data_IF_136040318300
#
_entry.id   IF_136040318300
#
_cell.length_a   1.000
_cell.length_b   1.000
_cell.length_c   1.000
_cell.angle_alpha   90.00
_cell.angle_beta   90.00
_cell.angle_gamma   90.00
#
_symmetry.space_group_name_H-M   'P 1'
#
loop_
_entity.id
_entity.type
_entity.pdbx_description
1 polymer ?
#
# COMPACT_ATOMS: atom_id res chain seq x y z
N UNK A 1 19.73 11.36 -44.15
CA UNK A 1 19.77 11.92 -43.42
C UNK A 1 18.86 11.92 -42.73
N UNK A 2 18.18 10.35 -42.05
CA UNK A 2 17.88 9.90 -40.59
C UNK A 2 19.23 9.67 -39.55
N UNK A 3 19.94 8.55 -40.20
CA UNK A 3 20.96 8.40 -39.45
C UNK A 3 21.88 9.06 -39.41
N UNK A 4 21.91 10.29 -39.83
CA UNK A 4 23.25 11.29 -39.59
C UNK A 4 21.97 12.34 -38.20
N UNK A 5 21.16 12.31 -38.59
CA UNK A 5 20.14 13.10 -37.49
C UNK A 5 20.03 12.26 -35.83
N UNK A 6 20.50 10.73 -36.02
CA UNK A 6 20.52 9.98 -34.98
C UNK A 6 22.20 9.88 -34.23
N UNK A 7 22.79 9.87 -35.10
CA UNK A 7 24.12 9.72 -34.92
C UNK A 7 24.53 11.21 -34.37
N UNK A 8 23.86 12.12 -34.39
CA UNK A 8 24.23 13.11 -33.74
C UNK A 8 23.44 13.12 -32.44
N UNK A 9 22.27 13.09 -32.19
CA UNK A 9 21.61 12.54 -31.03
C UNK A 9 22.63 11.97 -29.76
N UNK A 10 22.90 10.99 -30.54
CA UNK A 10 23.72 9.81 -29.77
C UNK A 10 25.13 10.16 -29.01
N UNK A 11 25.50 11.74 -29.86
CA UNK A 11 26.81 12.43 -29.21
C UNK A 11 26.39 13.41 -28.06
N UNK A 12 24.86 13.55 -27.42
CA UNK A 12 24.22 14.38 -26.92
C UNK A 12 23.77 15.79 -27.49
N UNK A 13 23.63 16.13 -28.22
CA UNK A 13 23.54 17.33 -29.15
C UNK A 13 21.77 17.17 -29.17
N UNK A 14 20.95 18.52 -28.55
CA UNK A 14 19.62 18.59 -28.64
C UNK A 14 19.35 18.91 -29.90
N UNK A 15 18.27 18.59 -30.25
CA UNK A 15 17.00 18.53 -31.50
C UNK A 15 17.45 19.86 -31.55
N UNK A 16 17.68 20.75 -31.36
CA UNK A 16 17.48 22.32 -31.54
C UNK A 16 18.81 22.34 -32.84
N UNK A 17 20.26 22.04 -31.98
CA UNK A 17 21.26 21.89 -32.58
C UNK A 17 21.37 21.28 -33.59
N UNK A 18 20.86 20.22 -33.45
CA UNK A 18 20.83 18.92 -34.89
C UNK A 18 20.32 20.02 -36.43
N UNK A 19 18.88 20.35 -35.73
CA UNK A 19 18.16 21.45 -36.71
C UNK A 19 18.97 22.14 -37.48
N UNK A 20 19.77 23.05 -36.69
CA UNK A 20 20.67 24.33 -37.30
C UNK A 20 21.74 23.86 -38.03
N UNK A 21 22.64 22.25 -37.25
CA UNK A 21 23.58 21.97 -38.12
C UNK A 21 23.25 21.26 -39.39
N UNK A 22 22.21 20.55 -39.65
CA UNK A 22 21.69 20.18 -40.93
C UNK A 22 20.83 20.88 -41.96
N UNK A 23 20.47 21.93 -41.09
CA UNK A 23 19.66 22.97 -41.95
C UNK A 23 18.05 22.62 -41.95
N UNK A 24 17.55 21.27 -40.66
CA UNK A 24 16.95 20.80 -41.27
C UNK A 24 15.50 21.66 -40.35
N UNK A 25 14.38 21.41 -40.81
CA UNK A 25 13.41 22.04 -39.68
C UNK A 25 13.20 20.99 -38.39
N UNK A 26 12.71 22.18 -36.96
CA UNK A 26 12.97 21.35 -36.08
C UNK A 26 11.83 20.50 -35.33
N UNK A 27 10.88 20.51 -36.14
CA UNK A 27 9.77 19.15 -36.43
C UNK A 27 10.30 17.98 -37.10
N UNK A 28 10.83 18.04 -38.08
CA UNK A 28 11.70 17.17 -38.64
C UNK A 28 12.29 16.18 -38.13
N UNK A 29 13.05 16.97 -37.36
CA UNK A 29 14.64 16.27 -36.48
C UNK A 29 13.58 16.05 -35.40
N UNK A 30 12.75 16.47 -34.25
CA UNK A 30 11.71 15.77 -33.61
C UNK A 30 11.38 14.65 -33.38
N UNK A 31 10.44 14.65 -34.95
CA UNK A 31 10.04 13.12 -35.48
C UNK A 31 10.69 12.39 -35.92
N UNK A 32 12.28 12.50 -36.38
CA UNK A 32 13.05 11.12 -36.38
C UNK A 32 13.55 10.80 -35.50
N UNK A 33 14.01 11.37 -33.96
CA UNK A 33 14.28 11.65 -32.72
C UNK A 33 12.94 10.72 -31.80
N UNK A 34 12.18 11.08 -32.05
CA UNK A 34 10.87 10.37 -31.51
C UNK A 34 10.23 9.14 -31.86
N UNK A 35 10.22 8.57 -33.50
CA UNK A 35 10.16 7.29 -33.78
C UNK A 35 11.28 6.57 -33.51
N UNK A 36 12.95 6.95 -33.68
CA UNK A 36 13.91 6.57 -33.56
C UNK A 36 13.70 5.58 -31.94
N UNK A 37 13.73 6.73 -31.01
CA UNK A 37 13.32 6.21 -29.44
C UNK A 37 11.88 5.14 -29.37
N UNK A 38 11.29 4.90 -30.10
CA UNK A 38 10.07 4.11 -30.09
C UNK A 38 10.19 3.19 -30.95
N UNK A 39 11.42 2.90 -31.61
CA UNK A 39 11.71 1.61 -32.39
C UNK A 39 13.02 0.61 -31.53
N UNK A 40 13.13 1.38 -30.94
CA UNK A 40 14.47 0.52 -30.29
C UNK A 40 14.44 -0.04 -28.85
N UNK A 41 14.39 -1.31 -28.79
CA UNK A 41 14.36 -2.10 -27.06
C UNK A 41 15.25 -1.85 -26.83
N UNK A 42 14.89 -1.49 -25.08
CA UNK A 42 15.83 -0.61 -24.40
C UNK A 42 17.65 -0.72 -24.48
N UNK A 43 18.17 -0.47 -24.71
CA UNK A 43 19.75 -0.15 -24.27
C UNK A 43 20.13 1.58 -23.28
N UNK A 44 19.65 1.31 -22.31
CA UNK A 44 20.11 2.65 -21.69
C UNK A 44 21.83 3.24 -21.46
N UNK A 45 22.13 4.05 -22.73
CA UNK A 45 22.64 5.02 -22.03
C UNK A 45 22.18 6.35 -21.70
N UNK A 46 22.21 6.78 -20.63
CA UNK A 46 21.93 8.14 -20.35
C UNK A 46 23.03 9.42 -19.82
N UNK A 47 23.01 9.85 -20.57
CA UNK A 47 23.96 11.08 -20.76
C UNK A 47 22.60 12.39 -20.09
N UNK A 48 22.35 12.41 -18.90
CA UNK A 48 21.17 13.74 -18.38
C UNK A 48 22.23 15.13 -18.83
N UNK A 49 21.60 15.92 -19.86
CA UNK A 49 21.69 17.73 -19.92
C UNK A 49 20.85 18.26 -19.04
N UNK A 50 21.08 18.54 -17.76
CA UNK A 50 20.20 19.50 -16.94
C UNK A 50 19.86 20.54 -18.15
N UNK A 51 18.59 20.94 -17.88
CA UNK A 51 18.07 22.12 -18.58
C UNK A 51 17.66 23.06 -17.14
N UNK A 52 18.70 24.17 -16.49
CA UNK A 52 17.80 25.01 -15.73
C UNK A 52 16.85 26.11 -16.63
N UNK A 53 15.43 25.96 -16.30
CA UNK A 53 14.61 27.05 -16.68
C UNK A 53 14.78 27.85 -15.60
N UNK A 54 15.14 29.49 -16.12
CA UNK A 54 15.21 30.78 -15.74
C UNK A 54 14.14 31.15 -15.44
N UNK A 55 13.47 31.33 -14.08
CA UNK A 55 12.34 32.21 -14.35
C UNK A 55 12.54 33.31 -14.20
N UNK A 56 11.76 34.08 -14.83
CA UNK A 56 11.29 35.74 -15.03
C UNK A 56 10.83 36.47 -14.03
N UNK A 57 11.35 36.71 -13.05
CA UNK A 57 11.49 37.54 -12.01
C UNK A 57 10.31 38.79 -12.59
N UNK A 58 9.11 39.19 -12.18
CA UNK A 58 7.82 39.91 -11.68
C UNK A 58 8.59 41.54 -11.53
N UNK A 59 9.01 42.58 -11.87
CA UNK A 59 9.94 43.53 -11.41
C UNK A 59 8.60 44.22 -10.10
N UNK A 60 9.42 44.71 -9.41
CA UNK A 60 9.17 45.31 -7.53
C UNK A 60 7.59 46.55 -8.35
N UNK A 61 6.71 46.41 -7.33
CA UNK A 61 5.80 47.03 -6.83
C UNK A 61 6.20 47.95 -5.82
N UNK A 62 5.87 49.32 -6.57
CA UNK A 62 6.32 50.17 -5.32
C UNK A 62 5.78 50.02 -3.56
N UNK A 63 6.59 49.97 -2.62
CA UNK A 63 5.84 50.04 -1.66
C UNK A 63 5.11 50.68 -0.62
N UNK A 64 4.48 51.71 -1.44
CA UNK A 64 3.54 53.01 -0.65
C UNK A 64 2.49 51.76 -1.00
N UNK A 65 2.05 50.71 -1.68
CA UNK A 65 0.92 50.19 -1.02
C UNK A 65 0.43 49.10 -0.94
N UNK A 66 1.48 48.67 0.17
CA UNK A 66 1.50 47.77 0.97
C UNK A 66 1.35 48.56 2.83
N UNK A 67 1.14 49.09 2.49
CA UNK A 67 1.02 50.38 3.73
C UNK A 67 -0.54 50.43 3.95
N UNK A 68 -1.48 50.63 3.29
CA UNK A 68 -2.73 50.88 2.41
C UNK A 68 -3.37 49.62 2.95
N UNK A 69 -2.98 48.57 2.03
CA UNK A 69 -3.70 47.25 2.15
C UNK A 69 -3.82 47.02 3.91
N UNK A 70 -3.12 46.71 4.52
CA UNK A 70 -2.33 46.37 6.32
C UNK A 70 -3.20 47.32 6.81
N UNK A 71 -3.54 48.71 6.37
CA UNK A 71 -4.50 49.81 7.02
C UNK A 71 -5.94 49.32 7.09
N UNK A 72 -6.35 48.75 6.17
CA UNK A 72 -7.66 48.88 5.68
C UNK A 72 -8.30 47.26 6.68
N UNK A 73 -6.84 46.16 6.34
CA UNK A 73 -7.12 44.94 6.76
C UNK A 73 -7.45 45.24 8.33
N UNK A 74 -6.42 45.68 8.96
CA UNK A 74 -6.30 46.10 10.54
C UNK A 74 -7.77 46.64 11.07
N UNK A 75 -7.93 47.71 10.28
CA UNK A 75 -9.45 48.50 10.64
C UNK A 75 -10.74 47.59 10.65
N UNK A 76 -11.09 46.62 9.72
CA UNK A 76 -12.13 45.94 9.38
C UNK A 76 -12.12 45.04 10.37
N UNK A 77 -10.63 44.34 10.83
CA UNK A 77 -10.79 43.51 12.17
C UNK A 77 -11.25 43.88 13.68
N UNK A 78 -11.06 45.20 13.37
CA UNK A 78 -11.46 46.24 14.88
C UNK A 78 -13.16 46.24 14.63
N UNK A 79 -13.28 46.60 13.68
CA UNK A 79 -14.62 46.63 13.34
C UNK A 79 -15.63 45.20 13.43
N UNK A 80 -14.86 44.38 13.21
CA UNK A 80 -15.74 42.86 13.58
C UNK A 80 -15.81 42.51 14.78
N UNK A 81 -14.95 42.79 15.79
CA UNK A 81 -14.77 42.89 17.14
C UNK A 81 -15.04 43.61 18.24
N UNK A 82 -15.92 45.20 17.25
CA UNK A 82 -16.46 46.19 18.10
C UNK A 82 -17.84 45.52 17.42
N UNK A 83 -18.70 45.12 16.64
CA UNK A 83 -19.67 44.38 16.56
C UNK A 83 -20.25 43.14 17.07
N UNK A 84 -19.12 42.17 17.60
CA UNK A 84 -19.56 40.95 17.68
C UNK A 84 -19.31 40.91 18.88
N UNK A 85 -19.82 42.24 20.08
CA UNK A 85 -19.90 42.03 21.55
C UNK A 85 -21.56 41.13 21.89
N UNK A 86 -21.30 39.63 22.00
CA UNK A 86 -22.03 39.24 23.14
C UNK A 86 -21.05 37.80 24.03
N UNK A 87 -21.49 37.52 25.54
CA UNK A 87 -20.49 37.16 26.18
C UNK A 87 -20.69 36.17 26.65
N UNK A 88 -19.12 35.51 27.14
CA UNK A 88 -19.16 33.79 28.08
C UNK A 88 -20.18 34.27 29.48
N UNK A 89 -21.01 32.90 29.47
CA UNK A 89 -21.77 33.51 30.68
C UNK A 89 -20.84 31.86 31.53
N UNK A 90 -20.00 32.00 32.60
CA UNK A 90 -19.82 31.39 33.47
C UNK A 90 -21.16 31.08 34.46
N UNK A 91 -21.69 29.65 34.47
CA UNK A 91 -22.35 28.59 35.13
C UNK A 91 -22.13 28.09 36.06
N UNK A 92 -21.61 28.33 37.46
CA UNK A 92 -21.80 27.30 38.61
C UNK A 92 -22.49 26.61 39.17
N UNK A 93 -22.27 25.73 40.12
CA UNK A 93 -22.59 25.17 41.13
C UNK A 93 -24.40 24.13 40.92
N UNK A 94 -24.49 22.75 41.63
CA UNK A 94 -24.12 22.52 43.03
C UNK A 94 -24.50 21.13 43.02
N UNK A 95 -23.82 20.72 44.08
CA UNK A 95 -23.93 19.22 45.11
C UNK A 95 -25.44 18.51 44.99
N UNK A 96 -25.52 17.18 45.04
CA UNK A 96 -26.42 16.36 45.98
C UNK A 96 -25.88 15.25 45.72
N UNK A 97 -26.21 14.63 47.35
CA UNK A 97 -25.20 12.99 47.53
C UNK A 97 -25.92 11.88 46.83
N UNK A 98 -24.74 10.68 46.99
CA UNK A 98 -24.99 9.08 47.39
C UNK A 98 -26.22 8.49 46.50
N UNK A 99 -25.89 7.55 45.82
CA UNK A 99 -25.43 6.36 46.64
C UNK A 99 -24.77 5.14 45.44
N UNK A 100 -24.32 4.46 46.09
CA UNK A 100 -23.61 2.96 45.37
C UNK A 100 -24.34 2.46 44.19
N UNK A 101 -23.91 2.26 43.28
CA UNK A 101 -23.61 0.72 42.46
C UNK A 101 -22.28 0.79 40.88
N UNK A 102 -21.47 -0.51 41.07
CA UNK A 102 -20.83 -0.63 39.54
C UNK A 102 -20.25 0.27 38.70
N UNK A 103 -18.88 0.35 39.23
CA UNK A 103 -17.89 1.25 37.77
C UNK A 103 -18.19 -0.03 36.47
N UNK A 104 -18.90 0.27 35.62
CA UNK A 104 -18.84 0.00 34.26
C UNK A 104 -17.60 1.01 33.82
N UNK A 105 -16.44 0.60 33.27
CA UNK A 105 -15.19 1.33 32.88
C UNK A 105 -16.00 1.56 31.53
N UNK A 106 -15.55 2.89 31.90
CA UNK A 106 -16.07 3.76 30.09
C UNK A 106 -15.39 3.78 29.01
N UNK A 107 -15.54 3.37 27.89
CA UNK A 107 -14.63 3.27 26.68
C UNK A 107 -14.45 5.20 26.70
N UNK A 108 -12.69 5.17 26.77
CA UNK A 108 -12.15 6.21 26.42
C UNK A 108 -12.06 6.23 24.54
N UNK A 109 -12.55 7.45 24.06
CA UNK A 109 -11.78 7.34 22.81
C UNK A 109 -10.43 7.40 22.63
N UNK A 110 -9.88 7.12 21.49
CA UNK A 110 -8.66 6.83 21.21
C UNK A 110 -8.53 8.26 21.05
N UNK A 111 -7.23 9.44 21.27
CA UNK A 111 -6.82 10.34 20.71
C UNK A 111 -6.68 10.82 19.30
N UNK A 112 -7.84 11.47 19.38
CA UNK A 112 -7.96 12.54 17.58
C UNK A 112 -6.54 13.04 17.12
N UNK A 113 -5.34 12.32 16.75
CA UNK A 113 -4.27 12.91 16.05
C UNK A 113 -5.40 14.47 14.73
N UNK A 114 -5.68 15.14 14.89
CA UNK A 114 -6.39 16.26 14.22
C UNK A 114 -4.94 17.40 13.95
N UNK A 115 -4.10 16.10 12.78
CA UNK A 115 -3.31 17.07 12.51
C UNK A 115 -3.40 16.38 10.58
N UNK A 116 -3.27 16.55 9.66
CA UNK A 116 -3.82 16.00 8.17
C UNK A 116 -2.29 16.07 8.16
N UNK A 117 -1.45 15.54 8.17
CA UNK A 117 -0.33 15.04 7.53
C UNK A 117 -0.09 14.90 6.08
N UNK A 118 0.10 15.93 5.62
CA UNK A 118 0.13 16.26 3.91
C UNK A 118 0.93 15.11 3.29
N UNK A 119 0.15 14.13 2.47
CA UNK A 119 0.41 12.99 2.09
C UNK A 119 1.74 14.03 0.92
N UNK A 120 3.46 13.83 0.93
CA UNK A 120 4.02 14.15 0.22
C UNK A 120 4.16 13.17 -0.87
N UNK A 121 2.96 13.04 -1.34
CA UNK A 121 3.11 12.58 -3.07
C UNK A 121 2.24 13.39 -4.33
N UNK A 122 2.56 13.90 -5.03
CA UNK A 122 1.98 14.33 -5.97
C UNK A 122 1.91 13.58 -6.96
N UNK A 123 1.40 12.68 -7.19
CA UNK A 123 1.06 11.35 -8.42
C UNK A 123 -0.14 12.21 -9.25
N UNK A 124 -0.52 12.43 -9.95
CA UNK A 124 -1.02 12.42 -10.97
C UNK A 124 -2.02 11.01 -11.45
N UNK A 125 -3.45 11.05 -11.38
CA UNK A 125 -3.98 9.74 -12.00
C UNK A 125 -3.61 9.11 -13.27
N UNK A 126 -2.58 8.39 -13.67
CA UNK A 126 -2.32 7.84 -14.85
C UNK A 126 -2.53 6.19 -14.32
N UNK A 127 -3.73 5.48 -14.24
CA UNK A 127 -3.45 3.95 -14.18
C UNK A 127 -2.87 2.99 -14.97
N UNK A 128 -1.59 2.42 -13.80
CA UNK A 128 -1.19 1.51 -14.13
C UNK A 128 -1.42 0.70 -15.25
N UNK A 129 -1.33 0.76 -16.55
CA UNK A 129 -1.97 -0.26 -18.38
C UNK A 129 -0.90 -0.96 -18.07
N UNK A 130 -0.21 -0.87 -17.51
CA UNK A 130 1.33 -1.99 -18.27
C UNK A 130 1.85 -3.08 -17.94
N UNK A 131 0.86 -4.30 -16.52
CA UNK A 131 1.79 -5.05 -16.25
C UNK A 131 0.46 -6.67 -16.23
N UNK A 132 -0.36 -6.28 -17.21
CA UNK A 132 -1.08 -7.89 -17.96
C UNK A 132 -0.65 -8.17 -19.00
N UNK A 133 0.52 -8.50 -19.39
CA UNK A 133 1.31 -8.78 -20.57
C UNK A 133 0.67 -10.60 -21.02
N UNK A 134 0.04 -10.84 -20.13
CA UNK A 134 -0.66 -12.79 -20.31
C UNK A 134 -1.84 -12.94 -19.98
N UNK A 135 -3.06 -12.06 -20.04
CA UNK A 135 -4.22 -11.96 -19.94
C UNK A 135 -5.06 -11.50 -21.19
N UNK A 136 -5.98 -12.93 -21.23
CA UNK A 136 -7.11 -11.76 -22.27
C UNK A 136 -7.80 -10.64 -22.49
N UNK A 137 -8.12 -9.97 -23.80
CA UNK A 137 -8.56 -8.71 -23.32
C UNK A 137 -10.18 -8.86 -22.65
N UNK A 138 -10.64 -10.36 -23.09
CA UNK A 138 -12.08 -10.37 -22.30
C UNK A 138 -12.10 -10.83 -20.77
N UNK A 139 -10.91 -11.45 -20.69
CA UNK A 139 -10.80 -11.95 -18.80
C UNK A 139 -10.34 -10.38 -18.36
N UNK A 140 -9.07 -9.13 -19.08
CA UNK A 140 -8.95 -8.38 -18.46
C UNK A 140 -10.00 -7.29 -18.14
N UNK A 141 -11.03 -7.15 -19.00
CA UNK A 141 -12.71 -6.72 -18.49
C UNK A 141 -13.33 -7.08 -17.88
N UNK A 142 -13.56 -8.26 -17.31
CA UNK A 142 -14.49 -8.83 -16.34
C UNK A 142 -13.70 -8.77 -15.09
N UNK A 143 -12.27 -8.99 -15.15
CA UNK A 143 -11.55 -8.88 -13.38
C UNK A 143 -11.50 -7.00 -13.25
N UNK A 144 -11.48 -6.00 -14.52
CA UNK A 144 -11.92 -4.68 -14.05
C UNK A 144 -13.19 -4.48 -13.78
N UNK A 145 -14.38 -5.27 -14.25
CA UNK A 145 -15.36 -4.45 -14.32
C UNK A 145 -16.13 -5.38 -12.46
N UNK A 146 -15.45 -6.11 -12.33
CA UNK A 146 -15.37 -7.30 -11.12
C UNK A 146 -14.73 -6.24 -9.81
N UNK A 147 -13.45 -5.77 -10.19
CA UNK A 147 -12.65 -4.68 -9.13
C UNK A 147 -13.55 -3.67 -9.14
N UNK A 148 -14.39 -3.09 -9.73
CA UNK A 148 -15.16 -1.94 -9.30
C UNK A 148 -16.06 -2.76 -8.86
N UNK A 149 -17.13 -3.64 -8.82
CA UNK A 149 -17.88 -3.91 -8.11
C UNK A 149 -17.49 -4.41 -6.83
N UNK A 150 -16.23 -4.98 -6.57
CA UNK A 150 -15.65 -5.54 -4.96
C UNK A 150 -15.22 -4.18 -4.49
N UNK A 151 -15.38 -3.17 -4.92
CA UNK A 151 -14.63 -1.92 -4.17
C UNK A 151 -15.85 -0.91 -3.67
N UNK A 152 -16.84 -1.50 -4.08
CA UNK A 152 -18.53 -1.10 -3.66
C UNK A 152 -18.78 -1.75 -2.05
N UNK A 153 -18.34 -2.82 -2.15
CA UNK A 153 -19.42 -3.90 -1.51
C UNK A 153 -18.48 -3.04 0.35
N UNK A 154 -20.09 -3.12 1.08
CA UNK A 154 -19.98 -2.68 2.71
C UNK A 154 -20.23 -3.88 2.90
N UNK A 155 -20.79 -3.96 4.53
CA UNK A 155 -21.05 -4.89 5.19
C UNK A 155 -22.72 -5.08 4.73
N UNK A 156 -23.63 -3.58 4.94
CA UNK A 156 -24.76 -3.81 4.63
C UNK A 156 -24.95 -4.60 2.81
N UNK A 157 -24.26 -4.19 2.36
CA UNK A 157 -24.34 -4.27 -0.06
C UNK A 157 -24.20 -5.81 0.06
N UNK A 158 -22.82 -6.47 1.23
CA UNK A 158 -22.11 -7.74 -0.10
C UNK A 158 -22.04 -8.62 1.27
N UNK A 159 -22.52 -8.42 2.45
CA UNK A 159 -22.39 -9.53 3.92
C UNK A 159 -24.12 -9.87 3.81
N UNK A 160 -24.41 -11.10 3.94
CA UNK A 160 -25.79 -11.59 4.70
C UNK A 160 -26.19 -11.76 5.54
N UNK A 161 -26.46 -10.74 6.68
CA UNK A 161 -26.59 -11.32 8.21
C UNK A 161 -27.30 -12.31 8.54
N UNK A 162 -28.27 -12.68 7.84
CA UNK A 162 -29.46 -14.05 7.77
C UNK A 162 -29.11 -15.05 8.20
N UNK A 163 -27.65 -15.67 7.56
CA UNK A 163 -26.63 -16.91 7.91
C UNK A 163 -26.58 -16.80 9.36
N UNK A 164 -26.20 -15.55 9.55
CA UNK A 164 -25.61 -15.04 11.34
C UNK A 164 -26.41 -15.33 12.49
N UNK A 165 -28.15 -15.34 12.51
CA UNK A 165 -28.78 -14.77 13.29
C UNK A 165 -29.50 -16.44 13.76
N UNK A 166 -29.59 -17.52 13.03
CA UNK A 166 -30.19 -18.82 13.46
C UNK A 166 -29.21 -19.39 14.67
N UNK A 167 -27.75 -19.22 14.45
CA UNK A 167 -27.10 -20.39 14.96
C UNK A 167 -25.75 -19.81 15.89
N UNK A 168 -25.50 -18.71 15.71
CA UNK A 168 -25.00 -17.59 16.11
C UNK A 168 -23.59 -17.32 14.90
N UNK A 169 -22.54 -17.05 15.37
CA UNK A 169 -21.29 -17.09 14.33
C UNK A 169 -20.60 -17.93 14.29
N UNK A 170 -20.58 -18.69 13.63
CA UNK A 170 -19.90 -19.86 12.80
C UNK A 170 -19.37 -19.95 11.88
N UNK A 171 -18.32 -20.57 11.98
CA UNK A 171 -17.44 -20.59 10.47
C UNK A 171 -16.64 -22.41 9.79
N UNK A 172 -17.55 -21.72 8.47
CA UNK A 172 -17.30 -23.18 8.07
C UNK A 172 -15.58 -23.05 6.87
N UNK A 173 -15.04 -24.16 7.11
CA UNK A 173 -13.67 -24.44 5.92
C UNK A 173 -14.18 -25.18 5.00
N UNK A 174 -14.09 -24.80 3.89
CA UNK A 174 -14.19 -26.14 2.61
C UNK A 174 -13.53 -27.00 3.08
N UNK A 175 -13.63 -28.47 2.57
CA UNK A 175 -12.40 -29.53 2.41
C UNK A 175 -11.69 -29.33 1.31
N UNK A 176 -10.05 -30.13 1.94
CA UNK A 176 -9.20 -30.09 1.38
C UNK A 176 -9.72 -30.28 0.09
N UNK A 177 -9.00 -30.61 -0.93
CA UNK A 177 -9.17 -30.81 -2.62
C UNK A 177 -7.73 -31.73 -2.25
N UNK A 178 -8.08 -33.25 -3.03
CA UNK A 178 -6.92 -34.09 -3.15
C UNK A 178 -5.96 -33.87 -4.19
N UNK A 179 -5.16 -33.31 -4.17
CA UNK A 179 -3.47 -33.12 -4.88
C UNK A 179 -3.41 -31.56 -5.04
N UNK A 180 -3.98 -30.68 -3.78
CA UNK A 180 -3.60 -29.29 -3.81
C UNK A 180 -2.79 -29.36 -2.37
N UNK A 181 -1.33 -28.06 -3.01
CA UNK A 181 -0.02 -28.33 -1.65
C UNK A 181 -0.95 -27.21 -0.89
N UNK A 182 -0.83 -27.22 0.38
CA UNK A 182 -0.91 -25.85 0.92
C UNK A 182 0.51 -25.63 1.70
N UNK A 183 0.41 -24.15 1.88
CA UNK A 183 1.59 -23.73 2.36
C UNK A 183 1.64 -24.09 4.45
N UNK A 184 2.29 -24.44 5.31
CA UNK A 184 2.51 -24.17 6.89
C UNK A 184 1.74 -23.29 7.05
N UNK A 185 1.62 -21.87 6.38
CA UNK A 185 1.34 -21.04 7.15
C UNK A 185 -0.41 -20.89 6.94
N UNK A 186 -0.84 -21.26 5.74
CA UNK A 186 -2.08 -21.40 5.41
C UNK A 186 -2.44 -22.71 6.68
N UNK A 187 -1.97 -23.89 6.43
CA UNK A 187 -2.68 -24.84 7.11
C UNK A 187 -2.76 -24.47 9.05
N UNK A 188 -2.02 -23.89 9.36
CA UNK A 188 -2.14 -23.04 10.78
C UNK A 188 -2.99 -21.94 10.90
N UNK A 189 -3.85 -21.58 10.02
CA UNK A 189 -4.69 -20.33 9.71
C UNK A 189 -5.89 -21.40 9.75
N UNK A 190 -5.64 -22.47 9.03
CA UNK A 190 -7.44 -22.94 8.88
C UNK A 190 -7.61 -23.88 10.10
N UNK A 191 -6.89 -24.68 10.80
CA UNK A 191 -6.53 -25.85 11.51
C UNK A 191 -6.77 -24.26 13.19
N UNK A 192 -6.06 -23.19 13.00
CA UNK A 192 -6.63 -22.23 14.09
C UNK A 192 -8.50 -22.00 13.99
N UNK A 193 -8.47 -21.95 12.77
CA UNK A 193 -10.05 -21.62 12.70
C UNK A 193 -10.82 -23.13 13.28
N UNK A 194 -10.26 -24.38 12.36
CA UNK A 194 -11.22 -25.78 12.84
C UNK A 194 -10.66 -25.82 14.41
N UNK A 195 -9.87 -25.18 15.42
CA UNK A 195 -9.88 -25.92 16.70
C UNK A 195 -10.90 -24.69 17.24
N UNK A 196 -10.80 -23.69 16.81
CA UNK A 196 -11.94 -22.57 17.35
C UNK A 196 -13.43 -22.78 17.98
N UNK A 197 -13.85 -22.25 18.81
CA UNK A 197 -15.28 -22.33 19.25
C UNK A 197 -16.39 -21.79 17.86
N UNK A 198 -15.75 -21.28 17.08
CA UNK A 198 -16.43 -20.34 15.95
C UNK A 198 -16.76 -21.61 14.85
N UNK A 199 -16.07 -22.50 14.59
CA UNK A 199 -15.82 -23.83 13.76
C UNK A 199 -17.02 -24.27 13.77
N UNK A 200 -17.93 -24.65 12.27
CA UNK A 200 -18.52 -25.93 12.34
C UNK A 200 -18.51 -26.77 10.80
N UNK A 201 -18.22 -28.22 11.27
CA UNK A 201 -19.12 -28.68 9.77
C UNK A 201 -19.85 -28.47 9.04
N UNK A 202 -20.92 -28.34 9.42
CA UNK A 202 -22.24 -28.38 8.82
C UNK A 202 -22.11 -26.87 8.25
N UNK A 203 -22.35 -26.99 6.90
CA UNK A 203 -22.45 -25.32 6.22
C UNK A 203 -23.58 -24.71 6.04
N UNK A 204 -24.93 -25.44 6.34
CA UNK A 204 -26.14 -24.24 6.50
C UNK A 204 -25.48 -24.03 7.93
N UNK A 205 -25.17 -23.96 8.95
CA UNK A 205 -24.78 -23.05 10.09
C UNK A 205 -23.89 -22.06 10.16
N UNK A 206 -23.32 -22.09 8.82
CA UNK A 206 -22.49 -21.25 8.93
C UNK A 206 -22.66 -19.70 8.42
N UNK A 207 -21.66 -18.86 9.61
CA UNK A 207 -22.03 -17.85 9.10
C UNK A 207 -20.51 -16.75 7.91
N UNK A 208 -20.09 -17.89 7.73
CA UNK A 208 -18.42 -17.20 7.44
C UNK A 208 -17.87 -18.82 6.39
N UNK A 209 -17.86 -18.40 5.18
CA UNK A 209 -16.96 -19.40 4.11
C UNK A 209 -15.66 -19.13 4.05
N UNK A 210 -14.69 -20.19 4.65
CA UNK A 210 -13.02 -19.97 4.44
C UNK A 210 -12.56 -20.69 2.94
N UNK A 211 -11.90 -20.83 2.62
CA UNK A 211 -11.32 -21.29 1.53
C UNK A 211 -10.31 -22.99 1.81
N UNK A 212 -10.26 -23.95 1.51
CA UNK A 212 -9.21 -24.68 1.56
C UNK A 212 -8.22 -24.23 0.48
N UNK A 213 -8.25 -23.53 -0.41
CA UNK A 213 -6.87 -23.31 -1.25
C UNK A 213 -5.99 -22.19 -0.64
N UNK A 214 -5.12 -22.26 -0.81
CA UNK A 214 -4.11 -21.40 -0.22
C UNK A 214 -3.95 -20.30 -0.84
N UNK A 215 -4.53 -18.97 -0.63
CA UNK A 215 -4.11 -17.80 -1.41
C UNK A 215 -3.55 -16.76 -0.71
N UNK A 216 -2.58 -17.12 0.10
CA UNK A 216 -1.61 -16.29 1.15
C UNK A 216 -0.76 -15.61 0.25
N UNK A 217 -0.05 -16.24 -1.05
CA UNK A 217 1.26 -16.11 -2.08
C UNK A 217 0.71 -16.14 -2.94
N UNK A 218 0.05 -14.90 -3.56
CA UNK A 218 -0.03 -14.85 -5.53
C UNK A 218 1.04 -14.35 -6.51
N UNK A 219 2.62 -14.67 -5.67
CA UNK A 219 3.70 -14.31 -6.98
C UNK A 219 3.36 -15.45 -7.68
N UNK A 220 3.63 -15.59 -9.01
CA UNK A 220 3.72 -16.56 -9.65
C UNK A 220 5.06 -17.56 -9.63
N UNK A 221 5.80 -17.20 -8.75
CA UNK A 221 7.33 -17.72 -8.86
C UNK A 221 7.02 -18.34 -7.20
N UNK A 222 6.49 -18.07 -7.08
CA UNK A 222 5.95 -19.25 -5.04
C UNK A 222 5.70 -19.90 -5.38
N UNK A 223 6.55 -21.14 -4.78
CA UNK A 223 6.74 -22.36 -4.54
C UNK A 223 4.74 -22.86 -3.80
N UNK A 224 4.17 -22.24 -3.22
CA UNK A 224 2.62 -22.21 -3.11
C UNK A 224 1.99 -21.54 -3.63
N UNK A 225 2.05 -20.84 -5.67
CA UNK A 225 1.64 -20.15 -5.89
C UNK A 225 0.24 -21.42 -6.03
N UNK A 226 -0.50 -21.15 -6.22
CA UNK A 226 -2.01 -21.33 -6.88
C UNK A 226 -2.33 -21.67 -8.08
N UNK A 227 -1.93 -22.39 -9.28
CA UNK A 227 -2.61 -22.57 -10.54
C UNK A 227 -4.10 -22.41 -10.69
N UNK A 228 -4.56 -21.77 -12.09
CA UNK A 228 -6.19 -21.80 -11.61
C UNK A 228 -7.40 -21.75 -10.84
N UNK A 229 -6.63 -21.08 -10.16
CA UNK A 229 -7.70 -20.44 -8.68
C UNK A 229 -9.03 -19.97 -9.09
N UNK A 230 -8.84 -19.43 -9.98
CA UNK A 230 -10.36 -18.71 -10.75
C UNK A 230 -11.22 -19.78 -10.65
N UNK A 231 -10.89 -20.83 -11.58
CA UNK A 231 -11.45 -22.03 -11.90
C UNK A 231 -12.08 -23.01 -11.13
N UNK A 232 -11.26 -23.33 -9.72
CA UNK A 232 -11.32 -23.81 -8.80
C UNK A 232 -12.20 -23.23 -7.95
N UNK A 233 -12.21 -21.92 -7.43
CA UNK A 233 -12.95 -21.29 -6.72
C UNK A 233 -14.55 -20.87 -7.38
N UNK A 234 -14.36 -21.01 -8.64
CA UNK A 234 -15.93 -20.88 -9.47
C UNK A 234 -16.54 -22.41 -9.40
N UNK A 235 -15.40 -23.62 -9.15
CA UNK A 235 -16.34 -24.93 -8.95
C UNK A 235 -16.42 -24.97 -7.99
N UNK A 236 -16.54 -24.77 -6.51
CA UNK A 236 -16.94 -24.32 -5.31
C UNK A 236 -18.78 -24.32 -5.17
N UNK A 237 -19.46 -25.20 -4.99
CA UNK A 237 -20.92 -25.26 -4.63
C UNK A 237 -21.34 -24.06 -3.72
N UNK A 238 -20.82 -23.44 -2.83
CA UNK A 238 -21.33 -22.88 -2.08
C UNK A 238 -20.51 -21.20 -2.12
N UNK A 239 -19.84 -20.84 -3.24
CA UNK A 239 -19.03 -19.55 -3.58
C UNK A 239 -19.87 -18.22 -3.84
N UNK A 240 -20.93 -18.88 -4.12
CA UNK A 240 -22.12 -17.17 -3.89
C UNK A 240 -21.29 -16.10 -4.12
N UNK A 241 -20.92 -15.93 -5.56
CA UNK A 241 -20.12 -14.46 -6.37
C UNK A 241 -18.95 -14.02 -4.58
N UNK A 242 -18.74 -14.70 -4.17
CA UNK A 242 -17.74 -14.84 -2.58
C UNK A 242 -18.66 -14.04 -1.27
N UNK A 243 -20.48 -14.04 -1.58
CA UNK A 243 -21.20 -13.71 -0.56
C UNK A 243 -20.56 -14.52 0.88
N UNK A 244 -20.43 -13.69 1.57
CA UNK A 244 -20.20 -14.15 3.06
C UNK A 244 -18.64 -14.88 3.51
N UNK A 245 -17.79 -15.04 2.14
CA UNK A 245 -16.64 -15.50 2.45
C UNK A 245 -15.83 -14.66 2.69
N UNK A 246 -14.40 -15.27 3.50
CA UNK A 246 -13.18 -14.18 3.86
C UNK A 246 -11.98 -15.44 3.01
N UNK A 247 -11.09 -14.03 2.98
CA UNK A 247 -10.27 -15.03 1.97
C UNK A 247 -8.61 -14.14 2.62
N UNK A 248 -7.90 -15.22 2.34
CA UNK A 248 -6.72 -14.44 3.26
C UNK A 248 -5.45 -14.17 2.03
N UNK A 249 -4.52 -13.22 2.29
CA UNK A 249 -3.43 -12.55 1.15
C UNK A 249 -2.21 -12.23 2.48
N UNK A 250 -1.35 -12.75 2.50
CA UNK A 250 -0.39 -12.02 3.21
C UNK A 250 0.95 -11.13 2.12
N UNK A 251 1.09 -11.90 1.16
CA UNK A 251 2.42 -11.64 -0.03
C UNK A 251 1.74 -10.91 -1.30
N UNK A 252 1.73 -10.02 -1.46
CA UNK A 252 1.46 -9.29 -2.61
C UNK A 252 2.33 -8.87 -3.80
N UNK A 253 3.19 -10.45 -3.95
CA UNK A 253 4.20 -10.12 -5.16
C UNK A 253 5.37 -10.10 -4.64
N UNK A 254 6.46 -10.46 -5.49
CA UNK A 254 7.49 -9.72 -5.38
C UNK A 254 7.93 -8.98 -6.51
N UNK A 255 9.33 -8.04 -5.59
CA UNK A 255 9.83 -7.12 -7.07
C UNK A 255 10.00 -7.80 -8.51
N UNK A 256 9.78 -7.10 -9.74
CA UNK A 256 9.14 -6.10 -9.88
C UNK A 256 7.68 -5.95 -9.51
N UNK A 257 7.32 -7.46 -9.69
CA UNK A 257 5.94 -7.92 -9.67
C UNK A 257 4.85 -7.68 -8.78
N UNK A 258 4.86 -6.53 -7.98
CA UNK A 258 4.62 -6.39 -6.90
C UNK A 258 2.50 -5.92 -7.65
N UNK A 259 1.99 -6.46 -7.18
CA UNK A 259 0.35 -6.86 -7.31
C UNK A 259 -0.86 -6.71 -6.30
N UNK A 260 -1.41 -5.53 -6.06
CA UNK A 260 -2.31 -5.88 -5.18
C UNK A 260 -3.95 -6.82 -5.79
N UNK A 261 -3.65 -6.69 -7.02
CA UNK A 261 -4.58 -8.40 -7.32
C UNK A 261 -4.62 -9.48 -6.83
N UNK A 262 -4.91 -10.52 -6.46
CA UNK A 262 -5.27 -11.26 -6.57
C UNK A 262 -4.72 -12.50 -7.50
N UNK A 263 -5.03 -11.77 -8.60
CA UNK A 263 -5.15 -12.67 -9.97
C UNK A 263 -6.31 -14.08 -9.84
N UNK A 264 -7.63 -13.32 -8.92
CA UNK A 264 -8.79 -13.79 -9.61
C UNK A 264 -9.77 -12.93 -9.41
N UNK A 265 -10.99 -13.16 -9.52
CA UNK A 265 -12.18 -12.52 -8.94
C UNK A 265 -12.43 -12.41 -7.42
N UNK A 266 -12.65 -12.04 -6.57
CA UNK A 266 -13.12 -12.24 -5.16
C UNK A 266 -14.91 -12.16 -5.00
N UNK A 267 -15.02 -11.11 -6.35
CA UNK A 267 -16.70 -10.76 -5.85
C UNK A 267 -16.80 -10.01 -5.19
N UNK A 268 -17.78 -10.80 -4.19
CA UNK A 268 -18.12 -10.00 -2.85
C UNK A 268 -17.41 -10.47 -1.28
N UNK A 269 -16.49 -11.06 -2.09
CA UNK A 269 -15.55 -11.53 -0.09
C UNK A 269 -15.21 -10.72 0.26
N UNK A 270 -14.87 -10.66 1.41
CA UNK A 270 -14.12 -10.12 2.57
C UNK A 270 -12.84 -10.55 2.24
N UNK A 271 -11.89 -9.41 2.27
CA UNK A 271 -10.16 -9.50 2.24
C UNK A 271 -9.60 -9.52 3.58
N UNK A 272 -9.16 -10.41 4.24
CA UNK A 272 -7.69 -10.37 5.29
C UNK A 272 -6.56 -9.93 4.88
N UNK A 273 -6.21 -9.31 4.71
CA UNK A 273 -4.84 -8.47 3.77
C UNK A 273 -3.75 -8.20 4.48
N UNK A 274 -2.59 -8.60 4.51
CA UNK A 274 -1.15 -7.88 4.93
C UNK A 274 -1.13 -6.62 4.01
N UNK A 275 -0.83 -5.58 4.71
CA UNK A 275 -0.10 -4.27 3.49
C UNK A 275 -1.18 -4.07 2.36
N UNK A 276 -2.46 -3.83 2.95
CA UNK A 276 -3.35 -3.54 2.03
C UNK A 276 -3.54 -2.01 1.93
N UNK A 277 -3.32 -1.57 0.58
CA UNK A 277 -3.46 -0.25 0.26
C UNK A 277 -4.90 0.40 1.36
N UNK A 278 -4.59 1.77 1.63
CA UNK A 278 -5.45 2.32 1.98
C UNK A 278 -6.76 2.82 0.44
N UNK A 279 -6.20 2.97 -0.53
CA UNK A 279 -7.00 3.20 -1.45
C UNK A 279 -8.25 1.71 -2.24
N UNK A 280 -7.56 0.74 -1.60
CA UNK A 280 -8.44 -0.73 -1.80
C UNK A 280 -8.80 -1.07 -1.08
N UNK A 281 -8.57 -0.96 -0.12
CA UNK A 281 -9.22 -1.28 1.86
C UNK A 281 -10.74 -1.15 1.85
N UNK A 282 -11.87 -1.49 2.08
CA UNK A 282 -12.87 -1.53 2.33
C UNK A 282 -13.06 -1.44 4.06
N UNK A 283 -13.32 -0.24 4.19
CA UNK A 283 -13.46 -0.05 5.52
C UNK A 283 -14.85 -0.70 6.90
N UNK A 284 -14.59 -1.53 7.76
CA UNK A 284 -15.66 -2.28 8.56
C UNK A 284 -15.92 -3.17 7.23
N UNK A 285 -15.29 -3.99 6.33
CA UNK A 285 -15.48 -4.81 5.52
C UNK A 285 -14.19 -5.87 5.34
N UNK A 286 -13.26 -4.86 5.12
CA UNK A 286 -11.74 -5.72 5.27
C UNK A 286 -11.25 -5.46 6.20
N UNK A 287 -10.46 -6.66 6.71
CA UNK A 287 -9.78 -6.67 8.22
C UNK A 287 -8.11 -6.85 7.24
N UNK A 288 -7.58 -5.64 8.39
CA UNK A 288 -6.24 -5.14 7.89
C UNK A 288 -5.22 -6.39 9.04
N UNK A 289 -4.29 -7.61 8.45
CA UNK A 289 -3.60 -8.28 9.41
C UNK A 289 -2.52 -8.03 9.50
N UNK A 290 -1.38 -8.22 10.51
CA UNK A 290 0.11 -7.99 10.23
C UNK A 290 0.53 -9.39 9.22
N UNK A 291 1.62 -9.05 8.79
CA UNK A 291 2.48 -10.04 7.85
C UNK A 291 2.75 -10.84 8.98
N UNK A 292 2.67 -12.12 8.81
CA UNK A 292 3.36 -12.91 9.49
C UNK A 292 4.69 -13.94 9.04
N UNK A 293 5.62 -13.98 9.46
CA UNK A 293 6.98 -14.76 9.66
C UNK A 293 6.05 -16.29 8.69
N UNK A 294 6.72 -16.93 8.18
CA UNK A 294 6.81 -18.25 7.25
C UNK A 294 6.81 -18.93 8.57
N UNK A 295 7.69 -18.81 9.65
CA UNK A 295 7.69 -20.02 10.77
C UNK A 295 7.15 -18.96 11.99
N UNK A 296 5.56 -18.73 12.01
CA UNK A 296 4.96 -18.03 12.76
C UNK A 296 4.79 -19.37 13.75
N UNK A 297 4.66 -19.90 14.55
CA UNK A 297 4.23 -20.74 15.90
C UNK A 297 2.99 -20.78 15.86
N UNK A 298 2.02 -22.01 15.70
CA UNK A 298 0.34 -21.97 15.53
C UNK A 298 -0.16 -21.82 17.23
N UNK A 299 0.82 -22.20 18.14
CA UNK A 299 0.08 -21.60 19.90
C UNK A 299 1.22 -20.99 20.00
N UNK A 300 0.88 -20.10 21.15
CA UNK A 300 1.63 -19.28 21.46
C UNK A 300 3.12 -20.16 22.22
N UNK A 301 4.52 -18.92 21.74
CA UNK A 301 5.40 -19.38 21.84
C UNK A 301 6.15 -19.16 23.37
N UNK A 302 7.62 -18.89 23.63
CA UNK A 302 7.93 -18.01 24.72
C UNK A 302 7.23 -16.80 25.38
N UNK A 303 7.15 -16.35 26.52
CA UNK A 303 6.36 -15.19 26.68
C UNK A 303 6.70 -14.07 25.95
N UNK A 304 6.50 -13.12 25.51
CA UNK A 304 7.20 -12.26 24.77
C UNK A 304 7.51 -11.53 25.77
N UNK A 305 8.76 -10.38 25.73
CA UNK A 305 9.53 -9.81 26.28
C UNK A 305 8.55 -8.89 27.43
N UNK A 306 6.95 -8.50 27.16
CA UNK A 306 6.44 -7.47 27.38
C UNK A 306 5.73 -7.87 28.76
N UNK A 307 6.35 -7.33 29.97
CA UNK A 307 6.10 -7.82 31.34
C UNK A 307 4.96 -7.54 31.57
N UNK A 308 4.39 -6.04 31.72
CA UNK A 308 3.73 -5.21 32.27
C UNK A 308 2.68 -4.22 31.33
N UNK A 309 1.66 -4.34 31.52
CA UNK A 309 0.71 -3.76 30.19
C UNK A 309 1.30 -1.82 30.29
N UNK A 310 2.28 -1.45 30.12
CA UNK A 310 2.65 0.02 30.50
C UNK A 310 2.22 0.50 28.65
N UNK A 311 1.29 1.35 28.86
CA UNK A 311 0.68 2.07 27.56
C UNK A 311 1.29 4.06 27.59
N UNK A 312 2.33 4.09 26.61
CA UNK A 312 3.01 3.23 25.80
C UNK A 312 4.02 2.56 26.51
N UNK A 313 4.33 1.05 26.25
CA UNK A 313 5.84 0.51 26.26
C UNK A 313 6.76 0.75 26.60
N UNK A 314 7.61 0.89 27.32
CA UNK A 314 8.84 0.98 27.31
C UNK A 314 9.58 0.17 26.21
N UNK A 315 9.90 1.00 25.25
CA UNK A 315 10.81 -0.40 24.04
C UNK A 315 11.98 0.77 23.95
N UNK A 316 13.36 -0.62 24.30
CA UNK A 316 14.27 -0.15 23.60
C UNK A 316 14.67 0.41 22.42
N UNK A 317 13.76 -0.33 21.14
CA UNK A 317 14.18 0.25 19.73
C UNK A 317 12.83 1.71 19.80
N UNK A 318 12.86 2.21 19.37
CA UNK A 318 12.16 3.21 18.73
C UNK A 318 11.66 2.72 16.96
N UNK A 319 12.68 2.47 16.52
CA UNK A 319 12.32 2.14 14.82
C UNK A 319 13.81 0.58 14.97
N UNK A 320 12.90 0.00 13.78
CA UNK A 320 13.53 -0.91 14.04
C UNK A 320 13.10 -1.53 12.29
N UNK A 321 14.07 -1.70 11.75
CA UNK A 321 13.77 -2.12 10.17
C UNK A 321 14.98 -3.36 9.77
N UNK A 322 14.29 -4.36 8.82
CA UNK A 322 15.01 -5.55 8.38
C UNK A 322 14.94 -5.35 7.29
N UNK A 323 15.27 -4.81 5.99
CA UNK A 323 14.88 -5.45 4.95
C UNK A 323 15.94 -5.40 3.60
N UNK A 324 15.53 -5.21 2.69
CA UNK A 324 16.46 -5.15 1.02
C UNK A 324 17.01 -3.72 0.56
N UNK A 325 17.92 -3.46 0.79
CA UNK A 325 18.62 -1.84 -0.47
C UNK A 325 18.78 -2.56 -1.75
N UNK A 326 18.13 -1.91 -2.51
CA UNK A 326 18.30 -1.74 -4.28
C UNK A 326 19.83 -0.76 -4.29
N UNK A 327 20.58 -1.59 -4.78
CA UNK A 327 21.54 -1.07 -5.54
C UNK A 327 21.40 0.22 -7.13
N UNK A 328 20.51 -0.01 -7.25
CA UNK A 328 19.95 0.29 -8.98
C UNK A 328 18.47 0.45 -9.26
N UNK A 329 17.51 1.14 -10.14
CA UNK A 329 16.68 0.72 -10.15
C UNK A 329 15.77 2.26 -9.12
N UNK A 330 14.54 2.38 -9.40
CA UNK A 330 13.53 3.50 -8.77
C UNK A 330 13.57 3.04 -7.33
N UNK A 331 13.73 4.19 -6.75
CA UNK A 331 13.41 3.90 -5.39
C UNK A 331 14.64 3.31 -4.58
N UNK A 332 15.84 3.48 -4.97
CA UNK A 332 17.07 3.13 -4.73
C UNK A 332 17.79 4.15 -3.93
N UNK A 333 17.59 5.23 -4.50
CA UNK A 333 18.02 6.80 -3.48
C UNK A 333 17.58 7.09 -2.26
N UNK A 334 15.95 6.65 -2.23
CA UNK A 334 15.24 6.56 -0.69
C UNK A 334 15.81 5.55 0.20
N UNK A 335 16.27 4.39 -0.67
CA UNK A 335 16.57 2.78 0.51
C UNK A 335 17.91 3.24 1.03
N UNK A 336 18.97 4.32 0.29
CA UNK A 336 20.40 4.48 0.39
C UNK A 336 19.97 5.42 1.19
N UNK A 337 19.34 6.30 1.37
CA UNK A 337 19.28 7.31 2.49
C UNK A 337 19.40 6.56 3.74
N UNK A 338 18.28 5.40 3.97
CA UNK A 338 17.88 5.26 5.07
C UNK A 338 18.81 5.30 6.30
N UNK A 339 20.00 4.24 5.74
CA UNK A 339 20.93 4.27 6.84
C UNK A 339 21.44 5.03 7.38
N UNK A 340 21.52 6.57 7.66
CA UNK A 340 21.59 7.84 7.70
C UNK A 340 20.60 8.10 8.98
N UNK A 341 19.60 7.75 9.27
CA UNK A 341 18.86 7.31 10.24
C UNK A 341 19.34 6.45 11.31
N UNK A 342 20.02 5.21 11.22
CA UNK A 342 20.85 4.33 12.01
C UNK A 342 21.68 4.48 12.78
N UNK A 343 21.37 4.58 13.98
CA UNK A 343 22.19 5.10 15.37
C UNK A 343 22.93 3.87 15.95
N UNK A 344 22.56 2.77 15.77
CA UNK A 344 22.88 1.53 16.69
C UNK A 344 22.53 1.61 17.66
N UNK A 345 21.37 2.29 18.21
CA UNK A 345 21.36 2.48 19.99
C UNK A 345 19.46 2.04 19.80
N UNK A 346 18.59 3.04 19.36
CA UNK A 346 17.48 2.76 19.26
C UNK A 346 16.68 2.90 18.00
N UNK A 347 17.23 3.31 16.85
CA UNK A 347 16.93 3.43 15.56
C UNK A 347 17.82 2.56 14.78
N UNK A 348 17.46 1.06 14.48
CA UNK A 348 18.01 0.20 13.70
C UNK A 348 17.77 -0.41 12.64
N UNK A 349 18.58 -0.41 11.42
CA UNK A 349 18.50 -0.47 10.29
C UNK A 349 19.05 -1.42 9.59
N UNK A 350 19.04 -2.57 9.07
CA UNK A 350 19.66 -4.00 8.90
C UNK A 350 18.97 -4.11 7.99
N UNK A 351 19.94 -3.97 6.55
CA UNK A 351 19.74 -3.91 5.54
C UNK A 351 20.58 -4.98 4.31
N UNK A 352 20.05 -5.71 3.35
CA UNK A 352 20.63 -6.34 2.41
C UNK A 352 20.97 -5.95 1.56
N UNK A 353 22.38 -5.73 0.56
CA UNK A 353 22.47 -5.26 -0.82
C UNK A 353 21.86 -6.74 -1.75
N UNK A 354 21.68 -7.98 -1.28
CA UNK A 354 21.18 -8.84 -2.35
C UNK A 354 19.81 -8.62 -2.71
N UNK A 355 19.82 -8.26 -3.47
CA UNK A 355 18.63 -8.25 -4.73
C UNK A 355 19.15 -8.28 -6.22
N UNK A 356 17.92 -9.58 -6.85
CA UNK A 356 18.30 -9.16 -8.10
C UNK A 356 19.26 -10.25 -8.10
N UNK A 357 19.14 -10.85 -9.74
CA UNK A 357 20.57 -11.43 -10.06
C UNK A 357 22.16 -10.67 -10.53
N UNK A 358 21.88 -9.32 -10.53
CA UNK A 358 22.82 -8.30 -10.62
C UNK A 358 23.51 -7.57 -9.92
N UNK A 359 22.90 -7.85 -8.35
CA UNK A 359 23.45 -6.94 -7.15
C UNK A 359 24.85 -7.08 -7.20
N UNK A 360 25.72 -8.04 -7.29
CA UNK A 360 27.38 -8.20 -7.50
C UNK A 360 27.70 -7.40 -8.04
N UNK A 361 27.28 -6.90 -9.34
CA UNK A 361 27.95 -6.06 -10.46
C UNK A 361 27.57 -4.56 -10.13
N UNK A 362 26.93 -4.33 -9.46
CA UNK A 362 26.34 -2.94 -8.66
C UNK A 362 27.00 -2.57 -7.01
N UNK A 363 27.54 -3.86 -6.56
CA UNK A 363 28.14 -3.86 -5.67
C UNK A 363 28.94 -2.64 -4.94
N UNK A 364 28.43 -1.84 -4.05
CA UNK A 364 28.77 -0.70 -3.37
C UNK A 364 29.94 -1.06 -2.33
N UNK A 365 30.73 -0.45 -1.80
CA UNK A 365 31.57 -0.26 -0.52
C UNK A 365 30.99 -0.90 0.42
N UNK A 366 29.96 0.21 0.93
CA UNK A 366 29.33 -0.63 2.36
C UNK A 366 28.42 -2.14 1.96
N UNK A 367 27.96 -2.97 1.23
CA UNK A 367 27.41 -3.88 0.73
C UNK A 367 27.66 -5.22 1.67
N UNK A 368 29.47 -5.24 1.87
CA UNK A 368 29.69 -6.64 3.00
C UNK A 368 29.26 -6.24 4.05
N UNK A 369 29.72 -5.11 4.78
CA UNK A 369 29.03 -4.79 6.10
C UNK A 369 27.55 -4.25 6.01
N UNK A 370 26.72 -3.65 5.25
CA UNK A 370 25.56 -4.46 4.86
C UNK A 370 24.80 -5.74 5.21
N UNK A 371 25.68 -6.59 4.25
CA UNK A 371 25.21 -7.77 4.71
C UNK A 371 25.50 -8.65 5.78
N UNK A 372 26.46 -8.72 6.20
CA UNK A 372 27.16 -9.00 7.94
C UNK A 372 26.57 -8.27 8.57
N UNK A 373 25.41 -7.40 8.88
CA UNK A 373 25.24 -6.69 10.27
C UNK A 373 23.68 -7.04 9.92
N UNK A 374 23.20 -7.64 8.88
CA UNK A 374 21.80 -8.22 8.17
C UNK A 374 21.36 -9.89 8.90
N UNK A 375 22.55 -10.32 8.36
CA UNK A 375 22.58 -12.18 8.39
C UNK A 375 23.07 -12.31 10.09
#
# INVERSE_FOLDING_TARGET
MRKKVIEIYQSGKGYKAISKALGLLRTTVRAIIYKWLRGVPYKIVNVSVIYVRRARLSGPMQAKKRYLVSLFTSAFLLLLFYLAGVPVSTGGKSRHERSRHGHRRSEQPWPHFSDPLNSFSPWDQTDPEEYNIHTSPRQKREVHASVYKGKRCRMDSCFDFSLCRPNGFKVYVYPQQKGEKISESYQNILATIETSRFYTSDPSQACIFVLSLDTLDRDQLSPHYVHNLRAKVQSLPLWNDGRNHLIFNLYSGTWPDYTEDLGFDIGQAMLAKASISTETFRPRFDVSIPLFPKEHPKTGGERGFLKYNTIPPFRKYMLVFKGKRYLTGIGSDTRNALYHVHNAEDVVLLTTCKHGKDWQKHKDARCDRDNAEYD
#
